data_IF_768542998297
#
_entry.id   IF_768542998297
#
_cell.length_a   1.000
_cell.length_b   1.000
_cell.length_c   1.000
_cell.angle_alpha   90.00
_cell.angle_beta   90.00
_cell.angle_gamma   90.00
#
_symmetry.space_group_name_H-M   'P 1'
#
loop_
_entity.id
_entity.type
_entity.pdbx_description
1 polymer ?
#
# COMPACT_ATOMS: atom_id res chain seq x y z
N UNK A 1 -18.04 44.91 20.79
CA UNK A 1 -16.48 45.88 20.13
C UNK A 1 -15.22 44.50 20.42
N UNK A 2 -15.72 43.44 20.82
CA UNK A 2 -14.79 42.06 20.76
C UNK A 2 -14.90 41.83 19.39
N UNK A 3 -15.69 41.60 18.53
CA UNK A 3 -15.85 41.07 17.16
C UNK A 3 -14.95 42.35 16.23
N UNK A 4 -14.95 42.89 15.82
CA UNK A 4 -13.80 44.10 15.65
C UNK A 4 -12.27 43.72 16.03
N UNK A 5 -11.99 42.90 17.32
CA UNK A 5 -10.52 42.76 17.90
C UNK A 5 -10.26 41.45 17.08
N UNK A 6 -11.00 40.68 17.17
CA UNK A 6 -11.02 39.33 16.48
C UNK A 6 -10.80 39.30 15.03
N UNK A 7 -11.81 39.80 14.65
CA UNK A 7 -11.02 39.84 12.85
C UNK A 7 -10.34 40.98 12.40
N UNK A 8 -9.56 41.73 13.35
CA UNK A 8 -8.48 42.36 13.08
C UNK A 8 -7.03 41.41 13.35
N UNK A 9 -7.36 40.60 14.61
CA UNK A 9 -6.49 39.76 14.69
C UNK A 9 -6.45 38.71 13.56
N UNK A 10 -7.68 38.02 13.27
CA UNK A 10 -7.43 37.14 12.17
C UNK A 10 -7.06 37.84 10.68
N UNK A 11 -7.16 39.06 10.51
CA UNK A 11 -6.38 39.84 9.54
C UNK A 11 -5.26 39.95 9.11
N UNK A 12 -4.75 40.45 10.74
CA UNK A 12 -3.26 40.48 10.95
C UNK A 12 -2.16 39.23 10.68
N UNK A 13 -3.17 38.23 11.48
CA UNK A 13 -2.71 36.60 11.36
C UNK A 13 -2.76 35.92 9.59
N UNK A 14 -3.36 36.43 8.71
CA UNK A 14 -3.62 36.34 7.64
C UNK A 14 -2.67 37.03 6.65
N UNK A 15 -2.73 38.63 7.07
CA UNK A 15 -1.86 39.20 6.07
C UNK A 15 -0.44 38.91 6.72
N UNK A 16 0.45 38.56 7.53
CA UNK A 16 1.94 37.70 8.19
C UNK A 16 1.70 36.46 7.68
N UNK A 17 0.40 35.90 7.27
CA UNK A 17 0.33 34.32 6.79
C UNK A 17 1.19 34.49 5.05
N UNK A 18 0.18 35.35 4.36
CA UNK A 18 0.52 36.00 3.24
C UNK A 18 1.46 36.21 2.89
N UNK A 19 2.68 37.38 3.80
CA UNK A 19 3.96 37.87 3.52
C UNK A 19 4.97 37.01 3.13
N UNK A 20 5.02 35.39 3.74
CA UNK A 20 6.04 35.13 3.41
C UNK A 20 7.06 34.83 4.56
N UNK A 21 7.90 33.50 4.94
CA UNK A 21 8.99 33.52 5.60
C UNK A 21 8.11 33.77 7.22
N UNK A 22 7.25 33.59 7.74
CA UNK A 22 6.99 33.68 8.73
C UNK A 22 7.76 32.59 10.02
N UNK A 23 7.08 30.87 8.88
CA UNK A 23 7.39 29.53 9.86
C UNK A 23 9.21 29.44 9.93
N UNK A 24 9.55 30.05 8.80
CA UNK A 24 11.37 30.01 9.20
C UNK A 24 11.65 30.51 10.55
N UNK A 25 11.29 31.69 11.02
CA UNK A 25 11.78 32.29 11.91
C UNK A 25 11.41 31.48 13.45
N UNK A 26 10.96 30.88 13.15
CA UNK A 26 10.56 29.66 14.14
C UNK A 26 10.88 28.42 13.83
N UNK A 27 12.05 27.89 12.79
CA UNK A 27 12.35 26.98 12.25
C UNK A 27 11.20 26.20 12.21
N UNK A 28 10.43 26.32 11.13
CA UNK A 28 9.54 25.53 10.95
C UNK A 28 9.46 25.83 9.48
N UNK A 29 9.85 24.17 8.53
CA UNK A 29 10.03 24.12 7.24
C UNK A 29 8.50 24.78 6.44
N UNK A 30 8.26 25.21 5.03
CA UNK A 30 7.24 25.29 4.79
C UNK A 30 6.24 24.20 4.43
N UNK A 31 6.45 23.31 4.41
CA UNK A 31 5.64 22.17 4.61
C UNK A 31 4.84 22.01 5.80
N UNK A 32 5.80 21.95 6.83
CA UNK A 32 4.96 21.76 8.09
C UNK A 32 3.88 23.27 8.51
N UNK A 33 4.55 24.53 7.90
CA UNK A 33 4.07 25.73 8.26
C UNK A 33 2.12 25.66 7.16
N UNK A 34 2.73 24.79 6.20
CA UNK A 34 1.01 24.20 5.27
C UNK A 34 0.13 23.55 6.44
N UNK A 35 1.19 22.60 6.81
CA UNK A 35 0.18 21.41 7.69
C UNK A 35 -0.46 22.09 8.70
N UNK A 36 -0.16 23.05 9.88
CA UNK A 36 -0.36 23.69 11.06
C UNK A 36 -1.33 24.94 10.63
N UNK A 37 -1.41 25.71 9.21
CA UNK A 37 -2.52 26.39 9.38
C UNK A 37 -4.11 25.74 9.41
N UNK A 38 -4.33 24.84 8.73
CA UNK A 38 -5.52 24.42 8.86
C UNK A 38 -6.34 24.43 10.63
N UNK A 39 -5.64 23.54 10.66
CA UNK A 39 -5.19 23.04 12.30
C UNK A 39 -5.80 24.73 13.47
N UNK A 40 -4.99 25.83 12.66
CA UNK A 40 -4.71 27.25 13.54
C UNK A 40 -6.14 27.81 13.23
N UNK A 41 -6.90 27.77 12.36
CA UNK A 41 -7.75 27.84 11.80
C UNK A 41 -9.19 27.65 12.67
N UNK A 42 -8.92 26.01 12.21
CA UNK A 42 -10.41 25.47 12.81
C UNK A 42 -10.02 25.74 14.76
N UNK A 43 -8.96 25.73 15.40
CA UNK A 43 -8.59 26.37 17.13
C UNK A 43 -9.24 27.83 17.17
N UNK A 44 -8.83 28.51 16.02
CA UNK A 44 -9.85 30.22 15.94
C UNK A 44 -11.02 29.41 16.04
N UNK A 45 -11.49 29.38 14.71
CA UNK A 45 -13.05 28.58 14.95
C UNK A 45 -13.91 28.34 16.57
N UNK A 46 -13.30 27.18 16.77
CA UNK A 46 -13.42 26.77 18.21
C UNK A 46 -13.54 27.94 19.59
N UNK A 47 -12.51 28.52 19.65
CA UNK A 47 -11.98 29.02 20.63
C UNK A 47 -13.03 30.38 20.51
N UNK A 48 -13.53 31.00 19.15
CA UNK A 48 -14.41 31.95 19.40
C UNK A 48 -15.95 31.77 19.57
N UNK A 49 -16.08 30.37 19.14
CA UNK A 49 -17.34 29.99 20.48
C UNK A 49 -17.81 29.94 21.69
N UNK A 50 -16.58 29.97 22.39
CA UNK A 50 -16.57 29.81 23.60
C UNK A 50 -16.71 30.73 24.20
N UNK A 51 -17.18 32.11 24.34
CA UNK A 51 -16.88 33.63 24.62
C UNK A 51 -18.28 34.25 24.38
N UNK A 52 -19.02 33.36 24.26
CA UNK A 52 -21.29 33.47 24.38
C UNK A 52 -21.66 32.82 25.60
N UNK A 53 -21.67 33.40 27.12
CA UNK A 53 -22.66 33.17 28.08
C UNK A 53 -21.63 32.79 28.82
N UNK A 54 -21.91 33.20 30.22
CA UNK A 54 -21.57 33.03 31.44
C UNK A 54 -21.66 31.54 32.18
N UNK A 55 -20.61 30.81 31.53
CA UNK A 55 -21.03 29.12 32.01
C UNK A 55 -20.23 29.03 33.59
N UNK A 56 -20.93 28.25 34.04
CA UNK A 56 -20.46 28.22 35.74
C UNK A 56 -18.99 26.78 35.59
N UNK A 57 -18.41 27.36 36.41
CA UNK A 57 -17.23 26.72 36.87
C UNK A 57 -16.80 24.87 36.58
N UNK A 58 -17.78 24.44 36.84
CA UNK A 58 -18.32 22.89 36.37
C UNK A 58 -17.55 22.93 34.72
N UNK A 59 -18.62 23.62 33.81
CA UNK A 59 -18.74 23.46 32.75
C UNK A 59 -17.11 24.27 32.29
N UNK A 60 -17.09 24.62 32.37
CA UNK A 60 -15.29 25.28 31.96
C UNK A 60 -13.90 24.06 32.14
N UNK A 61 -14.16 22.82 33.69
CA UNK A 61 -14.02 22.04 33.87
C UNK A 61 -13.75 20.73 32.70
N UNK A 62 -15.19 20.86 32.72
CA UNK A 62 -15.62 19.42 31.78
C UNK A 62 -15.59 19.81 29.87
N UNK A 63 -15.27 21.23 30.07
CA UNK A 63 -14.59 21.34 28.72
C UNK A 63 -13.34 21.65 28.57
N UNK A 64 -12.47 21.55 29.39
CA UNK A 64 -10.79 21.26 30.03
C UNK A 64 -10.52 19.71 29.67
N UNK A 65 -11.55 19.01 30.12
CA UNK A 65 -10.75 17.45 30.66
C UNK A 65 -11.47 16.85 29.04
N UNK A 66 -12.63 17.44 28.32
CA UNK A 66 -13.01 17.17 26.93
C UNK A 66 -11.75 17.55 25.85
N UNK A 67 -11.42 18.77 26.00
CA UNK A 67 -10.17 19.31 25.20
C UNK A 67 -8.74 18.48 25.46
N UNK A 68 -8.79 18.37 27.00
CA UNK A 68 -7.65 17.54 26.79
C UNK A 68 -7.29 15.67 26.69
N UNK A 69 -8.94 15.41 26.73
CA UNK A 69 -8.84 13.83 25.64
C UNK A 69 -9.09 14.07 24.53
N UNK A 70 -9.38 15.27 23.35
CA UNK A 70 -9.18 15.29 22.37
C UNK A 70 -8.28 15.51 21.93
N UNK A 71 -7.06 16.28 22.35
CA UNK A 71 -5.63 16.56 22.12
C UNK A 71 -4.79 15.39 22.49
N UNK A 72 -5.33 14.67 23.69
CA UNK A 72 -4.30 13.22 24.07
C UNK A 72 -4.67 12.30 22.78
N UNK A 73 -5.81 12.08 22.38
CA UNK A 73 -5.79 11.38 21.38
C UNK A 73 -4.94 11.63 20.40
N UNK A 74 -5.02 13.27 19.77
CA UNK A 74 -4.47 13.54 18.23
C UNK A 74 -2.89 13.68 18.39
N UNK A 75 -2.30 13.57 19.47
CA UNK A 75 -1.31 13.31 20.28
C UNK A 75 -1.23 11.67 20.07
N UNK A 76 -1.48 10.79 20.73
CA UNK A 76 -1.43 9.24 20.30
C UNK A 76 -1.59 9.06 19.14
N UNK A 77 -2.30 9.59 18.34
CA UNK A 77 -2.48 9.41 16.82
C UNK A 77 -1.24 9.69 15.59
N UNK A 78 -0.99 10.55 16.38
CA UNK A 78 0.33 12.02 15.70
C UNK A 78 1.90 10.68 16.43
N UNK A 79 1.41 10.11 17.35
CA UNK A 79 2.85 9.55 17.95
C UNK A 79 2.93 8.26 17.61
N UNK A 80 1.61 7.40 17.69
CA UNK A 80 1.69 6.29 17.05
C UNK A 80 1.35 6.25 15.49
N UNK A 81 1.77 7.15 14.55
CA UNK A 81 1.21 7.02 12.99
C UNK A 81 1.30 5.89 12.36
N UNK A 82 2.76 5.71 12.36
CA UNK A 82 3.31 4.20 11.63
C UNK A 82 2.97 3.09 12.06
N UNK A 83 2.29 2.53 13.45
CA UNK A 83 1.94 1.67 13.76
C UNK A 83 0.48 1.34 13.41
N UNK A 84 -0.69 2.66 13.76
CA UNK A 84 -1.58 3.31 12.89
C UNK A 84 -1.67 2.51 11.03
N UNK A 85 -0.56 3.08 10.71
CA UNK A 85 -1.00 2.83 9.21
C UNK A 85 -0.46 1.10 8.86
N UNK A 86 -0.06 0.71 9.72
CA UNK A 86 0.73 -0.74 9.39
C UNK A 86 -0.80 -1.87 10.23
N UNK A 87 -1.88 -0.90 11.31
CA UNK A 87 -2.48 -1.80 11.48
C UNK A 87 -3.71 -1.62 10.29
N UNK A 88 -3.71 -0.30 10.14
CA UNK A 88 -5.01 -0.09 8.71
C UNK A 88 -4.63 -1.11 8.06
N UNK A 89 -3.08 -1.15 6.97
CA UNK A 89 -2.62 -2.13 6.05
C UNK A 89 -2.80 -3.31 5.98
N UNK A 90 -2.97 -4.09 7.48
CA UNK A 90 -3.21 -5.37 7.83
C UNK A 90 -5.45 -5.59 7.95
N UNK A 91 -5.56 -4.94 8.32
CA UNK A 91 -7.21 -4.61 8.32
C UNK A 91 -7.75 -4.66 6.72
N UNK A 92 -6.92 -3.81 5.89
CA UNK A 92 -7.36 -3.74 4.61
C UNK A 92 -6.98 -4.84 3.65
N UNK A 93 -5.80 -5.41 4.00
CA UNK A 93 -5.49 -6.79 3.81
C UNK A 93 -6.16 -8.33 3.71
N UNK A 94 -7.19 -7.81 4.85
CA UNK A 94 -7.96 -8.83 5.08
C UNK A 94 -9.72 -8.72 3.96
N UNK A 95 -9.50 -7.57 3.66
CA UNK A 95 -10.43 -7.31 2.63
C UNK A 95 -10.12 -7.64 1.16
N UNK A 96 -8.92 -7.62 0.98
CA UNK A 96 -7.77 -7.89 0.01
C UNK A 96 -6.59 -8.89 -0.07
N UNK A 97 -7.00 -9.70 0.21
CA UNK A 97 -5.64 -11.09 0.20
C UNK A 97 -4.82 -10.53 -1.19
N UNK A 98 -4.72 -9.88 -1.77
CA UNK A 98 -3.82 -9.79 -3.41
C UNK A 98 -2.63 -8.77 -2.97
N UNK A 99 -2.78 -7.94 -2.26
CA UNK A 99 -1.50 -6.46 -1.91
C UNK A 99 -0.81 -7.16 -0.92
N UNK A 100 0.30 -7.05 -1.38
CA UNK A 100 1.66 -7.71 -0.58
C UNK A 100 2.22 -6.38 0.31
N UNK A 101 2.19 -6.75 1.67
CA UNK A 101 2.63 -5.98 2.53
C UNK A 101 4.42 -5.59 2.34
N UNK A 102 4.52 -4.64 1.02
CA UNK A 102 6.08 -4.51 1.30
C UNK A 102 6.37 -3.57 2.15
N UNK A 103 7.60 -4.15 2.87
CA UNK A 103 8.50 -3.41 3.55
C UNK A 103 9.78 -2.67 2.50
N UNK A 104 9.20 -2.17 1.69
CA UNK A 104 10.58 -1.61 0.78
C UNK A 104 11.63 -1.47 1.18
N UNK A 105 12.08 -0.92 2.52
CA UNK A 105 13.59 -0.41 3.48
C UNK A 105 14.36 -1.77 3.45
N UNK A 106 13.42 -3.15 3.61
CA UNK A 106 14.10 -4.16 3.42
C UNK A 106 13.95 -5.09 2.53
N UNK A 107 13.53 -4.84 1.68
CA UNK A 107 13.65 -5.77 0.19
C UNK A 107 12.81 -7.38 0.27
N UNK A 108 12.13 -7.04 1.50
CA UNK A 108 10.85 -8.25 2.21
C UNK A 108 9.51 -7.91 1.48
N UNK A 109 9.00 -8.60 0.81
CA UNK A 109 7.82 -8.98 0.40
C UNK A 109 7.19 -10.16 1.44
N UNK A 110 6.09 -9.45 1.85
CA UNK A 110 4.96 -10.26 2.68
C UNK A 110 3.60 -10.54 1.80
N UNK A 111 2.97 -11.88 1.99
CA UNK A 111 1.56 -12.03 1.18
C UNK A 111 0.82 -12.77 1.95
N UNK A 112 -0.22 -12.71 2.64
CA UNK A 112 -1.35 -13.55 3.11
C UNK A 112 -1.97 -14.53 2.29
N UNK A 113 -2.40 -15.91 3.19
CA UNK A 113 -2.72 -16.70 2.39
C UNK A 113 -4.08 -16.41 2.04
N UNK A 114 -4.74 -16.63 0.94
CA UNK A 114 -6.08 -16.23 0.52
C UNK A 114 -7.23 -17.79 0.96
N UNK A 115 -8.60 -17.15 0.63
CA UNK A 115 -9.50 -18.01 1.81
C UNK A 115 -9.54 -19.34 0.69
N UNK A 116 -9.12 -19.55 -0.51
CA UNK A 116 -9.02 -20.44 -1.16
C UNK A 116 -8.20 -21.53 -0.78
N UNK A 117 -6.98 -21.47 0.36
CA UNK A 117 -5.72 -21.92 0.78
C UNK A 117 -4.62 -21.90 0.02
N UNK A 118 -4.50 -21.40 -1.14
CA UNK A 118 -3.14 -20.65 -1.51
C UNK A 118 -2.25 -19.39 -1.67
N UNK A 119 -1.51 -19.08 -1.87
CA UNK A 119 -1.24 -17.66 -1.87
C UNK A 119 -1.25 -17.06 -3.11
N UNK A 120 -1.97 -15.66 -3.23
CA UNK A 120 -2.49 -15.25 -4.52
C UNK A 120 -1.49 -14.37 -4.24
N UNK A 121 -0.52 -13.82 -5.48
CA UNK A 121 0.17 -12.72 -5.73
C UNK A 121 0.01 -11.61 -6.57
N UNK A 122 -0.10 -10.50 -6.52
CA UNK A 122 -0.21 -10.00 -7.52
C UNK A 122 0.78 -9.57 -8.20
N UNK A 123 1.56 -10.12 -9.15
CA UNK A 123 2.73 -9.92 -9.78
C UNK A 123 2.59 -8.97 -11.48
N UNK A 124 3.37 -8.10 -11.15
CA UNK A 124 3.73 -7.32 -13.09
C UNK A 124 4.60 -7.67 -13.73
N UNK A 125 3.94 -8.38 -15.00
CA UNK A 125 4.83 -9.07 -15.76
C UNK A 125 4.85 -8.00 -17.16
N UNK A 126 6.24 -7.55 -17.69
CA UNK A 126 6.29 -7.35 -18.84
C UNK A 126 4.90 -5.30 -18.79
N UNK A 127 5.05 -5.24 -17.56
CA UNK A 127 4.30 -3.94 -17.22
C UNK A 127 2.86 -4.36 -16.86
N UNK A 128 2.37 -5.53 -16.84
CA UNK A 128 0.75 -5.94 -16.60
C UNK A 128 0.92 -6.60 -15.89
N UNK A 129 -0.38 -6.24 -14.99
CA UNK A 129 -0.51 -6.93 -13.37
C UNK A 129 -1.50 -8.55 -13.64
N UNK A 130 -0.70 -9.07 -13.17
CA UNK A 130 -1.11 -10.61 -13.47
C UNK A 130 -1.14 -11.59 -11.57
N UNK A 131 -2.34 -11.32 -11.57
CA UNK A 131 -2.88 -12.58 -10.84
C UNK A 131 -1.80 -13.91 -10.75
N UNK A 132 -1.59 -13.96 -10.06
CA UNK A 132 -0.12 -15.66 -10.06
C UNK A 132 -0.74 -16.07 -8.55
N UNK A 133 -0.55 -17.74 -8.59
CA UNK A 133 -0.40 -18.64 -7.38
C UNK A 133 1.13 -18.68 -7.42
N UNK A 134 1.29 -18.70 -5.54
CA UNK A 134 2.45 -18.87 -5.93
C UNK A 134 2.86 -20.50 -5.55
N UNK A 135 3.59 -21.22 -6.23
CA UNK A 135 3.76 -22.54 -6.51
C UNK A 135 4.95 -23.54 -6.55
N UNK A 136 5.32 -23.87 -5.71
CA UNK A 136 6.54 -24.80 -5.60
C UNK A 136 6.85 -25.94 -6.00
N UNK A 137 5.37 -26.42 -6.76
CA UNK A 137 5.15 -27.87 -7.43
C UNK A 137 5.62 -27.43 -9.16
N UNK A 138 5.66 -26.12 -9.52
CA UNK A 138 5.95 -25.46 -10.65
C UNK A 138 7.27 -25.27 -11.08
N UNK A 139 7.70 -26.22 -11.93
CA UNK A 139 9.90 -25.91 -12.15
C UNK A 139 10.00 -24.36 -12.90
N UNK A 140 8.89 -23.58 -13.62
CA UNK A 140 9.36 -22.31 -14.19
C UNK A 140 7.39 -21.13 -13.75
N UNK A 141 7.85 -20.35 -13.89
CA UNK A 141 6.65 -19.65 -14.00
C UNK A 141 5.79 -19.67 -15.00
N UNK A 142 4.38 -20.03 -14.80
CA UNK A 142 3.88 -20.18 -16.11
C UNK A 142 2.76 -19.15 -16.47
N UNK A 143 2.62 -18.87 -17.16
CA UNK A 143 1.38 -17.97 -17.70
C UNK A 143 0.42 -18.44 -18.28
N UNK A 144 -0.70 -18.01 -18.14
CA UNK A 144 -2.22 -18.92 -19.25
C UNK A 144 -1.99 -17.87 -20.22
N UNK A 145 -2.74 -18.34 -21.29
CA UNK A 145 -2.62 -17.61 -22.54
C UNK A 145 -2.99 -16.13 -22.72
N UNK A 146 -4.15 -15.81 -21.53
CA UNK A 146 -5.05 -14.64 -21.93
C UNK A 146 -3.70 -13.59 -20.89
N UNK A 147 -2.96 -13.60 -19.55
CA UNK A 147 -2.34 -12.97 -19.35
C UNK A 147 -0.64 -12.88 -20.29
N UNK A 148 -0.36 -13.78 -20.38
CA UNK A 148 0.17 -13.84 -21.85
C UNK A 148 0.32 -13.23 -22.72
N UNK A 149 -1.15 -12.50 -23.52
CA UNK A 149 -1.66 -11.59 -24.60
C UNK A 149 -1.55 -9.95 -23.41
N UNK A 150 -1.72 -10.41 -22.35
CA UNK A 150 -2.33 -9.01 -21.92
C UNK A 150 -0.77 -8.18 -21.72
N UNK A 151 0.45 -9.07 -20.77
CA UNK A 151 1.78 -9.13 -21.21
C UNK A 151 2.67 -8.69 -22.34
N UNK A 152 1.71 -8.64 -23.47
CA UNK A 152 2.33 -8.19 -24.63
C UNK A 152 2.96 -9.30 -25.73
N UNK A 153 3.15 -10.42 -25.02
CA UNK A 153 3.20 -12.06 -25.67
C UNK A 153 2.28 -12.15 -26.72
N UNK A 154 3.46 -12.00 -28.07
CA UNK A 154 2.93 -12.80 -28.92
C UNK A 154 2.48 -14.27 -29.07
N UNK A 155 1.35 -15.01 -28.72
CA UNK A 155 0.90 -16.25 -28.52
C UNK A 155 0.84 -16.64 -29.65
N UNK A 156 0.32 -15.83 -30.83
CA UNK A 156 -0.16 -16.53 -31.90
C UNK A 156 0.91 -17.00 -32.58
N UNK A 157 2.26 -16.84 -31.64
CA UNK A 157 3.61 -17.64 -33.02
C UNK A 157 4.21 -18.59 -31.98
N UNK A 158 3.71 -18.50 -30.71
CA UNK A 158 4.26 -19.36 -30.07
C UNK A 158 4.60 -20.81 -30.24
N UNK A 159 5.37 -22.04 -30.03
CA UNK A 159 5.57 -23.00 -30.46
C UNK A 159 5.25 -23.88 -29.19
N UNK A 160 3.79 -24.41 -29.01
CA UNK A 160 3.70 -25.19 -27.95
C UNK A 160 4.03 -26.46 -27.92
N UNK A 161 5.11 -26.93 -27.95
CA UNK A 161 5.61 -28.31 -28.05
C UNK A 161 6.50 -29.21 -26.59
N UNK A 162 5.90 -28.32 -25.47
CA UNK A 162 6.89 -28.58 -24.68
C UNK A 162 5.45 -29.41 -23.51
N UNK A 163 5.59 -30.60 -23.30
CA UNK A 163 4.49 -31.05 -22.37
C UNK A 163 4.56 -30.83 -20.90
N UNK A 164 3.93 -30.35 -20.53
CA UNK A 164 3.65 -30.16 -18.87
C UNK A 164 2.32 -30.99 -18.51
N UNK A 165 2.66 -30.97 -17.12
CA UNK A 165 2.08 -31.77 -15.90
C UNK A 165 1.04 -30.45 -15.37
N UNK A 166 -0.06 -30.32 -15.37
CA UNK A 166 -1.03 -29.43 -14.50
C UNK A 166 -1.78 -30.21 -13.58
N UNK A 167 -2.08 -29.61 -12.84
CA UNK A 167 -3.54 -30.09 -12.43
C UNK A 167 -4.96 -30.59 -12.92
N UNK A 168 -4.87 -30.42 -14.26
CA UNK A 168 -6.04 -30.71 -15.06
C UNK A 168 -5.61 -31.48 -16.13
N UNK A 169 -4.46 -32.29 -15.84
CA UNK A 169 -3.82 -33.02 -16.43
C UNK A 169 -2.59 -32.75 -17.41
N UNK A 170 -2.20 -33.77 -18.50
CA UNK A 170 -0.84 -33.43 -19.38
C UNK A 170 -1.51 -31.94 -20.84
N UNK A 171 -0.61 -31.19 -20.92
CA UNK A 171 -0.89 -30.06 -21.79
C UNK A 171 -0.18 -29.75 -22.96
N UNK A 172 -0.21 -29.18 -23.60
CA UNK A 172 1.32 -28.35 -23.99
C UNK A 172 1.57 -26.59 -23.69
N UNK A 173 2.86 -26.30 -23.17
CA UNK A 173 3.29 -25.02 -23.63
C UNK A 173 4.47 -24.71 -24.43
N UNK A 174 4.49 -23.39 -24.21
CA UNK A 174 5.69 -22.72 -25.20
C UNK A 174 6.87 -22.34 -24.13
N UNK A 175 7.28 -22.00 -24.57
CA UNK A 175 8.84 -21.13 -23.70
C UNK A 175 8.87 -19.76 -24.25
N UNK A 176 8.66 -18.71 -23.16
CA UNK A 176 9.10 -17.84 -23.49
C UNK A 176 10.26 -16.89 -22.28
N UNK A 177 10.98 -15.80 -22.45
CA UNK A 177 11.37 -15.13 -21.62
C UNK A 177 10.74 -14.13 -21.18
N UNK A 178 10.33 -13.75 -20.44
CA UNK A 178 9.71 -12.28 -19.57
C UNK A 178 10.75 -11.40 -19.83
N UNK A 179 10.34 -9.96 -20.27
CA UNK A 179 11.55 -9.11 -20.18
C UNK A 179 11.69 -8.49 -18.65
N UNK A 180 10.73 -8.12 -17.92
CA UNK A 180 10.37 -8.44 -16.68
C UNK A 180 9.31 -8.57 -15.94
N UNK A 181 9.35 -9.06 -14.47
CA UNK A 181 8.30 -9.81 -13.83
C UNK A 181 8.85 -9.17 -12.13
N UNK A 182 7.84 -8.41 -11.75
CA UNK A 182 8.20 -8.18 -10.10
C UNK A 182 7.09 -8.53 -9.19
N UNK A 183 7.60 -8.59 -8.09
CA UNK A 183 6.87 -9.36 -7.19
C UNK A 183 6.76 -8.48 -5.80
N UNK A 184 5.91 -7.88 -5.42
CA UNK A 184 5.92 -7.09 -4.14
C UNK A 184 6.83 -6.36 -4.12
N UNK A 185 7.86 -5.37 -5.13
CA UNK A 185 8.77 -4.50 -5.25
C UNK A 185 10.28 -5.51 -5.52
N UNK A 186 10.28 -6.78 -5.74
CA UNK A 186 11.47 -7.71 -6.03
C UNK A 186 11.21 -7.43 -7.19
N UNK A 187 12.42 -6.83 -8.20
CA UNK A 187 11.96 -7.43 -9.78
C UNK A 187 13.43 -7.96 -10.22
N UNK A 188 12.85 -8.65 -11.47
CA UNK A 188 13.87 -10.04 -12.43
C UNK A 188 13.58 -9.28 -13.51
N UNK A 189 14.95 -9.49 -14.43
CA UNK A 189 14.56 -10.02 -15.72
C UNK A 189 15.03 -10.58 -16.47
N UNK A 190 14.45 -11.27 -17.75
CA UNK A 190 14.79 -11.97 -18.59
C UNK A 190 14.74 -13.52 -17.65
N UNK A 191 13.25 -13.52 -16.88
CA UNK A 191 12.89 -15.11 -16.10
C UNK A 191 12.60 -15.88 -17.34
N UNK A 192 12.81 -17.10 -17.39
CA UNK A 192 12.26 -18.57 -18.52
C UNK A 192 11.10 -18.65 -17.41
N UNK A 193 10.10 -18.09 -18.61
CA UNK A 193 8.43 -19.05 -18.18
C UNK A 193 8.06 -19.70 -19.29
N UNK A 194 7.02 -20.29 -18.98
CA UNK A 194 6.12 -21.21 -19.92
C UNK A 194 4.69 -20.42 -20.33
N UNK A 195 4.03 -20.34 -21.36
CA UNK A 195 2.67 -20.24 -21.90
C UNK A 195 1.96 -21.25 -22.58
N UNK A 196 1.20 -21.88 -21.33
CA UNK A 196 0.11 -23.13 -21.91
C UNK A 196 -1.21 -22.87 -22.87
N UNK A 197 -1.29 -23.79 -23.17
CA UNK A 197 -2.12 -24.02 -24.33
C UNK A 197 -3.63 -22.63 -23.77
N UNK A 198 -4.65 -22.79 -24.63
CA UNK A 198 -6.15 -22.23 -23.61
C UNK A 198 -6.73 -23.15 -23.25
N UNK A 199 -7.31 -22.67 -21.83
CA UNK A 199 -7.89 -23.81 -21.21
C UNK A 199 -7.04 -24.90 -20.55
N UNK A 200 -5.93 -25.00 -20.43
CA UNK A 200 -4.78 -25.82 -19.63
C UNK A 200 -4.74 -25.18 -18.04
N UNK A 201 -4.32 -24.22 -18.17
CA UNK A 201 -4.51 -23.48 -16.69
C UNK A 201 -5.51 -22.59 -16.23
N UNK A 202 -6.17 -22.44 -15.25
CA UNK A 202 -7.03 -21.01 -14.76
C UNK A 202 -6.46 -19.88 -14.25
N UNK A 203 -5.39 -20.07 -13.60
CA UNK A 203 -4.57 -19.00 -12.80
C UNK A 203 -3.11 -19.41 -13.49
N UNK A 204 -2.42 -17.95 -13.71
CA UNK A 204 -0.96 -18.20 -14.05
C UNK A 204 -0.24 -18.62 -12.53
N UNK A 205 1.18 -19.28 -12.68
CA UNK A 205 1.68 -19.55 -11.60
C UNK A 205 3.00 -18.98 -11.54
N UNK A 206 3.52 -18.59 -9.95
CA UNK A 206 5.06 -17.94 -9.38
C UNK A 206 5.28 -19.49 -9.45
N UNK A 207 6.37 -20.00 -10.05
CA UNK A 207 7.20 -21.04 -9.74
C UNK A 207 8.53 -21.09 -9.59
N UNK A 208 9.72 -21.92 -9.77
CA UNK A 208 10.95 -21.92 -9.17
C UNK A 208 11.79 -20.80 -9.99
N UNK A 209 11.48 -21.06 -11.44
CA UNK A 209 12.55 -19.92 -12.54
C UNK A 209 12.46 -18.65 -11.47
N UNK A 210 11.72 -18.44 -10.87
CA UNK A 210 11.56 -16.56 -10.17
C UNK A 210 11.92 -17.03 -8.42
N UNK A 211 11.34 -18.34 -8.20
CA UNK A 211 11.61 -18.14 -6.40
C UNK A 211 13.14 -18.67 -5.98
N UNK A 212 14.18 -19.57 -7.40
CA UNK A 212 15.39 -19.81 -7.18
C UNK A 212 16.34 -18.11 -7.16
N UNK A 213 15.63 -17.13 -7.32
CA UNK A 213 16.48 -16.19 -7.71
C UNK A 213 16.14 -15.47 -6.91
N UNK A 214 15.87 -15.91 -5.18
CA UNK A 214 15.40 -14.59 -4.34
C UNK A 214 16.40 -15.27 -2.98
N UNK A 215 17.19 -14.85 -2.82
CA UNK A 215 17.91 -14.75 -1.57
C UNK A 215 16.94 -15.89 -0.38
N UNK A 216 15.83 -15.88 -0.06
CA UNK A 216 15.31 -16.42 0.77
C UNK A 216 14.00 -15.99 0.63
N UNK A 217 12.83 -17.59 0.45
CA UNK A 217 11.64 -17.32 0.94
C UNK A 217 11.12 -18.18 2.14
N UNK A 218 9.92 -17.85 2.43
CA UNK A 218 9.34 -18.68 3.75
C UNK A 218 7.84 -18.89 3.88
N UNK A 219 7.43 -20.05 4.18
CA UNK A 219 6.01 -20.63 4.35
C UNK A 219 5.05 -20.77 5.68
N UNK A 220 4.56 -20.46 5.91
CA UNK A 220 3.79 -20.52 7.19
C UNK A 220 2.41 -21.09 7.03
N UNK A 221 1.62 -20.84 7.90
CA UNK A 221 0.02 -21.21 8.08
C UNK A 221 -0.62 -20.55 7.06
N UNK A 222 -0.38 -18.99 7.40
CA UNK A 222 -1.38 -17.37 6.74
C UNK A 222 -0.43 -16.70 6.10
N UNK A 223 1.17 -16.85 6.17
CA UNK A 223 1.79 -15.72 5.46
C UNK A 223 2.97 -16.47 4.96
N UNK A 224 3.41 -15.36 3.57
CA UNK A 224 4.04 -16.06 2.25
C UNK A 224 5.57 -15.00 3.00
N UNK A 225 7.13 -15.30 2.95
CA UNK A 225 7.67 -13.86 2.91
C UNK A 225 8.81 -14.23 2.21
N UNK A 226 9.00 -13.13 0.83
CA UNK A 226 9.81 -13.05 -0.10
C UNK A 226 11.33 -12.27 0.15
N UNK A 227 12.18 -12.62 0.33
CA UNK A 227 13.00 -11.75 0.73
C UNK A 227 14.28 -11.66 -0.79
N UNK A 228 14.47 -10.74 -1.34
CA UNK A 228 15.61 -10.10 -2.59
C UNK A 228 16.76 -10.63 -1.81
#
# INVERSE_FOLDING_TARGET
>A
MIFIGVALAISIGLALLISADAGTLVGLTQAQTGQLLPLLIVLIIFAGGLFTRTRRAGELLNSLLLWGAIFGVAAASYAYRDELTGFAGRIAGEFQPSVAMVDADKGIATFRRARGGHFEIAATVNGHTTPMIFDTGASAVVLTIADAEAAGIDTGRLDYRIAVSTANGTGRAARVRLDRIEVGGIARERITAFVTEPGSLETSLLGMTFLETLSRYSVTQNALELVD
#
